data_IF_127225363821
#
_entry.id   IF_127225363821
#
_cell.length_a   1.000
_cell.length_b   1.000
_cell.length_c   1.000
_cell.angle_alpha   90.00
_cell.angle_beta   90.00
_cell.angle_gamma   90.00
#
_symmetry.space_group_name_H-M   'P 1'
#
loop_
_entity.id
_entity.type
_entity.pdbx_description
1 polymer ?
#
# COMPACT_ATOMS: atom_id res chain seq x y z
N UNK A 1 -8.19 -5.19 2.80
CA UNK A 1 -7.18 -5.93 3.45
C UNK A 1 -5.96 -5.08 3.66
N UNK A 2 -5.26 -5.50 5.10
CA UNK A 2 -4.24 -4.54 5.62
C UNK A 2 -3.08 -5.15 4.98
N UNK A 3 -2.01 -3.63 4.53
CA UNK A 3 -0.32 -4.07 4.00
C UNK A 3 0.11 -2.66 4.80
N UNK A 4 1.83 -3.32 4.85
CA UNK A 4 2.40 -2.32 4.97
C UNK A 4 3.32 -1.18 4.11
N UNK A 5 3.18 -0.06 4.01
CA UNK A 5 3.46 0.83 2.58
C UNK A 5 5.14 0.71 2.67
N UNK A 6 5.48 0.08 1.94
CA UNK A 6 7.09 -0.26 1.86
C UNK A 6 7.87 1.30 1.51
N UNK A 7 7.16 2.16 1.03
CA UNK A 7 7.25 3.45 0.41
C UNK A 7 6.53 4.64 0.66
N UNK A 8 7.00 5.74 0.16
CA UNK A 8 5.63 6.91 0.71
C UNK A 8 4.74 7.41 -0.17
N UNK A 9 3.99 6.86 -0.20
CA UNK A 9 2.97 6.43 -1.04
C UNK A 9 1.88 8.01 -0.80
N UNK A 10 1.93 9.05 -1.97
CA UNK A 10 0.99 9.95 -1.83
C UNK A 10 -0.55 9.73 -1.54
N UNK A 11 -1.48 10.34 -0.69
CA UNK A 11 -2.16 10.23 -0.13
C UNK A 11 -3.00 8.63 0.48
N UNK A 12 -1.90 8.11 0.60
CA UNK A 12 -2.44 6.71 1.22
C UNK A 12 -1.37 6.61 2.86
N UNK A 13 -0.62 7.11 2.86
CA UNK A 13 0.41 6.42 3.86
C UNK A 13 2.26 7.14 3.92
N UNK A 14 2.91 6.93 4.72
CA UNK A 14 4.48 6.97 4.87
C UNK A 14 4.45 5.50 4.91
N UNK A 15 6.08 5.19 4.82
CA UNK A 15 6.70 4.38 4.56
C UNK A 15 6.60 3.38 6.17
N UNK A 16 6.15 2.27 6.23
CA UNK A 16 6.30 1.57 7.53
C UNK A 16 4.83 1.68 7.97
N UNK A 17 4.12 2.39 7.44
CA UNK A 17 2.25 2.02 7.77
C UNK A 17 2.24 1.39 7.84
N UNK A 18 0.90 0.73 8.53
CA UNK A 18 0.14 -0.22 8.42
C UNK A 18 -1.24 0.66 7.90
N UNK A 19 -1.48 0.37 6.40
CA UNK A 19 -3.11 1.04 5.92
C UNK A 19 -4.17 -0.24 5.50
N UNK A 20 -5.06 0.53 5.56
CA UNK A 20 -6.18 -0.70 5.14
C UNK A 20 -6.76 0.39 4.04
N UNK A 21 -6.73 -1.36 2.64
CA UNK A 21 -6.89 -0.29 1.50
C UNK A 21 -7.98 -1.75 0.78
N UNK A 22 -8.51 -1.49 -0.26
CA UNK A 22 -9.69 -2.42 -0.79
C UNK A 22 -8.00 -3.36 -1.32
N UNK A 23 -9.34 -4.69 -1.54
CA UNK A 23 -8.29 -5.73 -2.14
C UNK A 23 -8.02 -5.39 -3.50
N UNK A 24 -8.67 -4.95 -4.50
CA UNK A 24 -7.74 -4.28 -5.75
C UNK A 24 -6.80 -3.87 -5.39
N UNK A 25 -6.78 -2.28 -4.95
CA UNK A 25 -5.82 -1.60 -5.06
C UNK A 25 -4.30 -2.31 -4.53
N UNK A 26 -4.88 -3.30 -3.18
CA UNK A 26 -3.45 -3.92 -2.88
C UNK A 26 -2.88 -4.63 -4.37
N UNK A 27 -3.73 -5.45 -4.60
CA UNK A 27 -3.48 -6.48 -5.51
C UNK A 27 -3.08 -6.28 -6.61
N UNK A 28 -3.62 -5.17 -7.56
CA UNK A 28 -3.72 -4.69 -9.02
C UNK A 28 -2.93 -3.45 -8.85
N UNK A 29 -2.62 -3.27 -8.00
CA UNK A 29 -1.50 -1.67 -7.96
C UNK A 29 -0.45 -1.40 -6.78
N UNK A 30 -0.70 -1.43 -5.53
CA UNK A 30 0.52 -1.63 -4.86
C UNK A 30 1.57 -2.78 -4.37
N UNK A 31 1.14 -3.96 -4.83
CA UNK A 31 2.28 -5.22 -4.69
C UNK A 31 2.86 -5.23 -6.06
N UNK A 32 1.85 -5.31 -7.10
CA UNK A 32 2.78 -5.05 -8.40
C UNK A 32 4.31 -4.06 -8.84
N UNK A 33 3.59 -2.75 -8.20
CA UNK A 33 4.99 -1.74 -7.97
C UNK A 33 5.94 -1.97 -7.12
N UNK A 34 5.20 -2.57 -6.10
CA UNK A 34 6.18 -3.12 -5.47
C UNK A 34 6.33 -1.83 -3.99
N UNK A 35 5.14 -1.68 -3.69
CA UNK A 35 4.61 0.25 -2.76
C UNK A 35 4.26 -0.36 -1.63
N UNK A 36 3.76 -1.54 -1.49
CA UNK A 36 3.34 -1.80 -0.59
C UNK A 36 3.89 -3.85 -0.34
#
# INVERSE_FOLDING_TARGET
>A
MKVILLQDVKGQGKKGQLVEVSDGYARNFLLPRKLA
#
